data_IF_445006561166
#
_entry.id   IF_445006561166
#
_cell.length_a   1.000
_cell.length_b   1.000
_cell.length_c   1.000
_cell.angle_alpha   90.00
_cell.angle_beta   90.00
_cell.angle_gamma   90.00
#
_symmetry.space_group_name_H-M   'P 1'
#
loop_
_entity.id
_entity.type
_entity.pdbx_description
1 polymer ?
#
# COMPACT_ATOMS: atom_id res chain seq x y z
N UNK A 1 -31.12 26.03 2.10
CA UNK A 1 -32.07 25.76 2.68
C UNK A 1 -33.04 24.84 2.48
N UNK A 2 -33.57 23.73 3.29
CA UNK A 2 -34.26 22.90 2.42
C UNK A 2 -34.69 21.39 3.08
N UNK A 3 -35.51 21.96 4.29
CA UNK A 3 -36.40 20.71 4.71
C UNK A 3 -36.31 19.22 5.00
N UNK A 4 -35.48 18.96 6.35
CA UNK A 4 -36.13 17.39 6.52
C UNK A 4 -37.13 17.62 6.92
N UNK A 5 -37.84 16.13 6.72
CA UNK A 5 -39.35 15.50 6.60
C UNK A 5 -38.82 14.38 8.11
N UNK A 6 -39.50 14.52 8.61
CA UNK A 6 -39.86 13.78 9.61
C UNK A 6 -41.43 13.23 9.75
N UNK A 7 -41.36 11.81 9.41
CA UNK A 7 -42.59 11.12 9.77
C UNK A 7 -43.22 10.63 11.19
N UNK A 8 -43.72 11.31 11.74
CA UNK A 8 -44.55 10.84 13.00
C UNK A 8 -45.74 10.09 13.01
N UNK A 9 -45.64 9.02 13.33
CA UNK A 9 -47.32 8.09 13.67
C UNK A 9 -47.40 7.99 15.16
N UNK A 10 -48.57 8.22 14.91
CA UNK A 10 -49.55 8.73 16.25
C UNK A 10 -49.94 7.54 16.64
N UNK A 11 -50.46 6.90 17.02
CA UNK A 11 -50.93 5.88 17.71
C UNK A 11 -51.80 6.13 19.61
N UNK A 12 -53.03 5.96 20.03
CA UNK A 12 -53.36 6.80 21.06
C UNK A 12 -53.98 5.59 21.96
N UNK A 13 -54.03 5.78 23.31
CA UNK A 13 -55.11 4.92 24.29
C UNK A 13 -54.92 5.90 25.17
N UNK A 14 -56.00 6.02 25.39
CA UNK A 14 -56.91 6.90 26.79
C UNK A 14 -56.49 5.94 28.19
N UNK A 15 -56.45 6.55 28.93
CA UNK A 15 -57.42 7.11 30.17
C UNK A 15 -56.73 7.19 31.71
N UNK A 16 -57.26 8.31 31.92
CA UNK A 16 -57.66 9.55 33.31
C UNK A 16 -57.13 8.66 34.68
N UNK A 17 -56.29 9.60 35.76
CA UNK A 17 -55.99 9.10 37.11
C UNK A 17 -55.67 10.34 37.67
N UNK A 18 -56.44 11.29 38.10
CA UNK A 18 -56.14 12.54 39.20
C UNK A 18 -54.61 12.10 40.50
N UNK A 19 -54.29 13.62 40.30
CA UNK A 19 -53.78 14.00 41.81
C UNK A 19 -52.23 14.04 41.58
N UNK A 20 -51.67 15.23 41.89
CA UNK A 20 -50.23 15.43 42.29
C UNK A 20 -49.39 14.49 43.48
N UNK A 21 -48.51 14.41 43.76
CA UNK A 21 -47.36 14.68 44.31
C UNK A 21 -45.78 13.95 43.86
N UNK A 22 -45.07 15.01 43.54
CA UNK A 22 -43.77 14.41 44.10
C UNK A 22 -42.74 15.00 45.33
N UNK A 23 -41.70 14.59 46.23
CA UNK A 23 -41.03 13.41 45.54
C UNK A 23 -40.59 12.94 46.94
N UNK A 24 -40.65 11.65 47.33
CA UNK A 24 -39.86 10.76 48.16
C UNK A 24 -38.28 10.10 47.52
N UNK A 25 -37.25 10.39 48.13
CA UNK A 25 -36.16 10.27 47.33
C UNK A 25 -36.01 8.55 48.31
N UNK A 26 -36.10 7.87 47.17
CA UNK A 26 -35.70 6.24 47.43
C UNK A 26 -33.69 6.12 47.00
N UNK A 27 -32.87 6.27 48.03
CA UNK A 27 -31.26 5.97 48.10
C UNK A 27 -31.54 4.35 47.42
N UNK A 28 -31.17 4.55 46.26
CA UNK A 28 -30.37 2.76 45.52
C UNK A 28 -29.21 2.68 45.19
N UNK A 29 -28.39 2.34 46.08
CA UNK A 29 -26.80 2.20 45.43
C UNK A 29 -27.10 0.62 44.33
N UNK A 30 -27.22 1.16 43.47
CA UNK A 30 -27.22 0.20 43.02
C UNK A 30 -26.12 0.55 41.50
N UNK A 31 -24.80 0.44 41.91
CA UNK A 31 -24.19 0.37 40.57
C UNK A 31 -24.63 -1.28 39.35
N UNK A 32 -24.68 -0.74 38.08
CA UNK A 32 -25.07 -1.60 37.26
C UNK A 32 -23.82 -2.50 37.26
N UNK A 33 -24.19 -3.89 38.11
CA UNK A 33 -23.51 -4.49 37.55
C UNK A 33 -23.15 -4.52 35.70
N UNK A 34 -21.84 -4.31 35.56
CA UNK A 34 -21.49 -4.30 33.92
C UNK A 34 -22.03 -6.44 33.47
N UNK A 35 -23.15 -6.57 32.81
CA UNK A 35 -23.64 -7.82 32.37
C UNK A 35 -22.30 -8.29 31.68
N UNK A 36 -21.20 -9.25 31.83
CA UNK A 36 -20.37 -9.96 30.81
C UNK A 36 -20.75 -9.65 29.00
N UNK A 37 -20.41 -8.16 28.58
CA UNK A 37 -20.88 -8.15 26.94
C UNK A 37 -19.65 -8.55 26.44
N UNK A 38 -18.84 -9.56 26.94
CA UNK A 38 -17.51 -9.99 26.30
C UNK A 38 -17.63 -11.24 25.42
N UNK A 39 -18.71 -12.22 25.72
CA UNK A 39 -19.03 -13.32 25.25
C UNK A 39 -19.50 -13.56 24.02
N UNK A 40 -20.05 -12.10 23.44
CA UNK A 40 -20.90 -12.02 22.09
C UNK A 40 -19.88 -11.40 21.03
N UNK A 41 -18.58 -11.10 21.89
CA UNK A 41 -17.87 -10.09 20.85
C UNK A 41 -16.48 -10.88 19.84
N UNK A 42 -16.93 -12.08 21.25
CA UNK A 42 -15.43 -13.18 20.72
C UNK A 42 -16.03 -13.86 18.94
N UNK A 43 -17.62 -14.14 19.13
CA UNK A 43 -18.32 -14.70 17.95
C UNK A 43 -18.20 -13.95 16.41
N UNK A 44 -17.84 -12.08 16.86
CA UNK A 44 -17.93 -11.40 16.09
C UNK A 44 -16.32 -11.23 15.42
N UNK A 45 -16.34 -11.67 13.94
CA UNK A 45 -15.37 -11.70 12.67
C UNK A 45 -14.35 -10.44 13.28
N UNK A 46 -12.82 -10.95 13.45
CA UNK A 46 -11.90 -9.78 13.95
C UNK A 46 -11.65 -8.33 13.37
N UNK A 47 -12.13 -8.74 12.39
CA UNK A 47 -12.10 -7.43 11.44
C UNK A 47 -13.49 -6.16 12.20
N UNK A 48 -14.47 -6.96 12.03
CA UNK A 48 -15.79 -6.25 12.41
C UNK A 48 -15.34 -5.86 13.97
N UNK A 49 -15.08 -6.68 14.75
CA UNK A 49 -14.65 -6.82 16.55
C UNK A 49 -13.73 -5.03 16.47
N UNK A 50 -12.75 -4.89 15.51
CA UNK A 50 -11.55 -4.21 15.41
C UNK A 50 -12.62 -2.64 14.80
N UNK A 51 -13.32 -2.56 14.17
CA UNK A 51 -14.11 -1.68 13.39
C UNK A 51 -14.69 -1.18 14.67
N UNK A 52 -16.03 -1.86 15.40
CA UNK A 52 -16.64 -1.73 16.10
C UNK A 52 -16.12 -0.86 17.53
N UNK A 53 -14.86 -2.06 17.94
CA UNK A 53 -14.12 -0.93 19.02
C UNK A 53 -13.18 0.44 18.73
N UNK A 54 -13.47 0.83 17.60
CA UNK A 54 -12.95 2.04 16.97
C UNK A 54 -13.60 2.92 17.28
N UNK A 55 -14.96 2.71 16.16
CA UNK A 55 -15.99 3.56 16.43
C UNK A 55 -16.30 3.71 18.05
N UNK A 56 -16.30 3.28 18.79
CA UNK A 56 -16.67 3.04 20.17
C UNK A 56 -15.69 3.97 20.57
N UNK A 57 -14.42 3.87 20.44
CA UNK A 57 -13.00 4.90 20.76
C UNK A 57 -13.83 6.22 20.19
N UNK A 58 -14.22 6.56 18.64
CA UNK A 58 -14.35 7.40 18.50
C UNK A 58 -15.44 8.17 18.89
N UNK A 59 -16.39 7.38 19.85
CA UNK A 59 -17.60 8.14 20.31
C UNK A 59 -17.74 8.96 21.78
N UNK A 60 -16.73 7.60 22.34
CA UNK A 60 -16.48 8.34 23.56
C UNK A 60 -15.41 9.15 23.95
N UNK A 61 -14.75 9.58 22.83
CA UNK A 61 -13.95 10.65 23.01
C UNK A 61 -12.61 10.20 24.14
N UNK A 62 -11.56 10.66 23.44
CA UNK A 62 -10.36 10.61 23.72
C UNK A 62 -9.86 11.76 25.35
N UNK A 63 -10.71 11.05 26.09
CA UNK A 63 -10.39 11.59 27.04
C UNK A 63 -8.96 11.40 27.82
N UNK A 64 -7.84 10.83 27.14
CA UNK A 64 -6.94 10.01 27.96
C UNK A 64 -5.64 10.69 27.35
N UNK A 65 -5.92 11.43 25.88
CA UNK A 65 -4.79 11.83 25.09
C UNK A 65 -4.07 13.18 25.70
N UNK A 66 -4.98 14.38 26.66
CA UNK A 66 -4.68 15.60 26.88
C UNK A 66 -4.06 15.29 28.23
N UNK A 67 -4.15 14.21 29.47
CA UNK A 67 -3.57 14.04 30.63
C UNK A 67 -2.02 13.66 30.40
N UNK A 68 -1.78 12.89 29.08
CA UNK A 68 -0.38 12.15 28.79
C UNK A 68 0.41 13.25 27.75
N UNK A 69 0.21 13.92 27.23
CA UNK A 69 0.88 15.43 26.80
C UNK A 69 1.33 16.48 27.67
N UNK A 70 0.16 16.86 29.01
CA UNK A 70 1.23 17.69 30.29
C UNK A 70 2.10 16.95 31.08
N UNK A 71 2.26 15.27 30.87
CA UNK A 71 3.33 14.88 31.98
C UNK A 71 4.59 14.77 31.03
N UNK A 72 4.74 15.24 29.73
CA UNK A 72 5.93 14.71 29.08
C UNK A 72 6.93 16.82 28.91
N UNK A 73 6.31 17.27 28.73
CA UNK A 73 6.72 18.92 28.55
C UNK A 73 7.23 19.31 30.25
N UNK A 74 8.51 19.04 30.15
CA UNK A 74 9.22 19.97 31.29
C UNK A 74 8.68 21.03 31.37
N UNK A 75 7.92 21.68 32.66
CA UNK A 75 7.86 23.01 32.66
C UNK A 75 8.98 23.95 33.33
N UNK A 76 9.98 23.93 32.36
CA UNK A 76 11.17 24.95 32.95
C UNK A 76 11.10 26.27 31.83
N UNK A 77 10.91 27.61 32.64
CA UNK A 77 10.69 28.51 32.37
C UNK A 77 11.96 29.00 31.36
N UNK A 78 11.73 29.08 29.80
CA UNK A 78 12.57 29.43 29.03
C UNK A 78 12.85 31.36 29.43
N UNK A 79 13.84 31.14 30.68
CA UNK A 79 15.21 32.63 30.37
C UNK A 79 16.09 31.97 29.38
N UNK A 80 16.09 33.28 28.56
CA UNK A 80 17.03 33.53 27.45
C UNK A 80 18.02 32.01 26.81
N UNK A 81 17.98 31.06 26.47
CA UNK A 81 18.42 29.84 25.89
C UNK A 81 18.59 30.42 24.04
N UNK A 82 19.38 30.97 23.69
CA UNK A 82 19.88 31.44 22.28
C UNK A 82 19.64 30.15 21.61
N UNK A 83 19.03 30.82 20.24
CA UNK A 83 18.86 29.13 19.25
C UNK A 83 19.64 28.30 19.03
N UNK A 84 18.85 27.38 19.82
CA UNK A 84 20.27 25.98 20.01
C UNK A 84 21.09 25.05 21.01
N UNK A 85 21.36 26.09 21.92
CA UNK A 85 21.81 26.21 23.15
C UNK A 85 21.15 24.84 24.00
N UNK A 86 21.60 23.48 24.69
CA UNK A 86 21.47 22.84 25.16
C UNK A 86 20.34 23.51 26.73
N UNK A 87 19.37 23.47 26.96
CA UNK A 87 19.14 23.63 28.24
C UNK A 87 20.11 23.21 29.51
N UNK A 88 20.74 23.78 30.50
CA UNK A 88 21.26 23.09 31.79
C UNK A 88 20.51 22.92 32.42
N UNK A 89 20.42 21.88 33.25
CA UNK A 89 18.88 21.36 34.50
C UNK A 89 19.96 21.43 35.67
N UNK A 90 19.18 22.50 36.51
CA UNK A 90 19.40 22.55 37.71
C UNK A 90 19.05 21.53 38.81
N UNK A 91 19.99 19.71 39.09
CA UNK A 91 19.91 19.51 40.13
C UNK A 91 19.91 19.41 41.79
N UNK A 92 18.76 20.81 42.19
CA UNK A 92 18.28 20.79 43.46
C UNK A 92 17.21 20.20 43.53
N UNK A 93 17.34 19.29 45.29
CA UNK A 93 16.19 18.41 45.13
C UNK A 93 15.05 19.08 45.87
N UNK A 94 13.46 19.24 45.48
CA UNK A 94 12.28 19.89 45.97
C UNK A 94 12.19 19.92 47.72
N UNK A 95 11.66 20.86 47.83
CA UNK A 95 11.29 20.32 49.58
C UNK A 95 10.49 19.35 49.66
N UNK A 96 9.37 19.08 49.13
CA UNK A 96 8.51 17.98 48.96
C UNK A 96 8.89 16.57 48.44
N UNK A 97 9.38 16.64 47.59
CA UNK A 97 10.80 15.57 46.82
C UNK A 97 11.08 14.87 47.78
N UNK A 98 10.41 13.36 47.46
CA UNK A 98 11.63 12.01 48.19
C UNK A 98 12.58 12.11 47.34
N UNK A 99 13.64 11.55 48.19
CA UNK A 99 14.88 10.71 47.36
C UNK A 99 14.81 10.12 46.13
N UNK A 100 14.10 9.26 46.00
CA UNK A 100 13.99 8.45 45.06
C UNK A 100 13.15 9.07 44.19
N UNK A 101 12.35 10.30 44.14
CA UNK A 101 11.57 10.84 43.38
C UNK A 101 12.90 11.67 42.68
N UNK A 102 13.93 12.38 43.30
CA UNK A 102 14.59 13.13 42.70
C UNK A 102 15.83 12.48 41.92
N UNK A 103 16.71 10.95 41.96
CA UNK A 103 16.68 10.57 41.38
C UNK A 103 16.67 10.16 40.53
N UNK A 104 15.42 9.88 39.83
CA UNK A 104 14.27 9.42 38.79
C UNK A 104 14.58 10.43 37.87
N UNK A 105 14.01 12.06 38.53
CA UNK A 105 14.24 13.39 37.36
C UNK A 105 15.64 13.58 36.93
N UNK A 106 16.57 13.32 37.99
CA UNK A 106 17.99 13.60 37.79
C UNK A 106 18.60 12.57 36.47
N UNK A 107 18.17 11.83 36.71
CA UNK A 107 18.62 10.59 35.51
C UNK A 107 17.81 10.43 34.21
N UNK A 108 16.60 10.75 34.14
CA UNK A 108 15.60 11.02 33.17
C UNK A 108 15.69 12.58 32.57
N UNK A 109 16.27 13.76 33.19
CA UNK A 109 17.02 14.91 32.61
C UNK A 109 18.46 14.77 32.22
N UNK A 110 19.13 13.84 32.84
CA UNK A 110 20.26 13.50 32.28
C UNK A 110 19.95 12.95 31.19
N UNK A 111 19.53 12.02 30.94
CA UNK A 111 19.15 11.27 29.39
C UNK A 111 18.93 12.17 28.47
N UNK A 112 17.64 13.13 28.96
CA UNK A 112 17.63 14.18 27.92
C UNK A 112 18.52 14.91 27.54
N UNK A 113 19.43 15.44 28.34
CA UNK A 113 20.37 16.51 27.96
C UNK A 113 21.51 15.24 26.96
N UNK A 114 21.58 13.80 27.36
CA UNK A 114 22.91 13.24 26.54
C UNK A 114 22.37 13.18 24.93
N UNK A 115 20.78 12.91 25.13
CA UNK A 115 20.22 12.72 23.60
C UNK A 115 20.12 13.79 22.45
N UNK A 116 19.84 14.86 23.40
CA UNK A 116 20.28 16.20 22.91
C UNK A 116 21.53 16.60 22.41
N UNK A 117 22.44 16.27 22.87
CA UNK A 117 23.98 16.36 22.77
C UNK A 117 24.29 15.71 21.51
N UNK A 118 23.76 13.99 21.62
CA UNK A 118 23.84 13.47 20.63
C UNK A 118 23.44 13.91 18.70
N UNK A 119 22.41 15.28 19.35
CA UNK A 119 22.00 15.35 18.03
C UNK A 119 22.16 17.11 17.89
N UNK A 120 22.96 17.57 18.44
CA UNK A 120 23.84 18.37 18.13
C UNK A 120 24.44 18.37 16.80
N UNK A 121 24.63 19.11 16.14
CA UNK A 121 26.13 19.07 14.92
C UNK A 121 27.02 19.86 15.55
N UNK A 122 28.51 19.10 15.14
CA UNK A 122 29.51 20.10 15.45
C UNK A 122 29.50 21.63 15.35
N UNK A 123 29.77 22.39 16.60
CA UNK A 123 30.25 23.28 16.89
C UNK A 123 30.89 23.93 16.23
N UNK A 124 31.57 24.19 14.88
CA UNK A 124 32.72 24.82 14.93
C UNK A 124 32.50 26.88 14.90
N UNK A 125 32.71 26.95 16.15
CA UNK A 125 32.47 28.61 16.21
C UNK A 125 33.89 29.26 15.55
N UNK A 126 34.98 28.99 14.94
CA UNK A 126 36.23 29.07 14.36
C UNK A 126 35.26 29.50 12.89
N UNK A 127 34.59 29.05 12.49
CA UNK A 127 33.89 29.02 11.33
C UNK A 127 32.64 30.44 11.09
N UNK A 128 33.14 31.36 9.96
CA UNK A 128 31.94 32.25 9.82
C UNK A 128 30.56 31.57 9.53
N UNK A 129 29.72 32.63 10.02
CA UNK A 129 28.41 32.35 10.06
C UNK A 129 27.35 31.36 8.77
N UNK A 130 27.78 31.93 7.59
CA UNK A 130 27.56 31.62 6.28
C UNK A 130 27.81 30.24 5.80
N UNK A 131 28.84 29.41 6.92
CA UNK A 131 29.51 28.04 6.66
C UNK A 131 29.30 26.94 7.62
N UNK A 132 28.25 27.60 8.39
CA UNK A 132 28.14 26.79 9.50
C UNK A 132 26.67 25.42 9.12
N UNK A 133 26.66 24.50 8.89
CA UNK A 133 26.00 23.14 8.26
C UNK A 133 24.71 23.59 9.40
N UNK A 134 23.63 24.01 8.27
CA UNK A 134 22.34 24.09 9.20
C UNK A 134 21.61 22.98 9.97
N UNK A 135 20.86 23.21 10.94
CA UNK A 135 20.81 21.89 11.14
C UNK A 135 19.54 21.04 10.66
N UNK A 136 20.06 19.52 10.58
CA UNK A 136 19.53 19.14 9.61
C UNK A 136 18.29 18.60 10.23
N UNK A 137 17.22 19.79 10.00
CA UNK A 137 15.56 19.59 10.83
C UNK A 137 14.80 19.24 9.46
N UNK A 138 14.09 18.51 9.50
CA UNK A 138 12.64 17.99 8.72
C UNK A 138 13.31 17.60 7.08
N UNK A 139 14.55 16.78 6.92
CA UNK A 139 14.44 16.03 5.88
C UNK A 139 13.91 14.31 6.04
N UNK A 140 12.88 14.10 5.07
CA UNK A 140 12.95 12.70 4.87
C UNK A 140 14.31 12.02 4.48
N UNK A 141 14.45 10.62 5.02
CA UNK A 141 15.26 9.91 5.18
C UNK A 141 15.78 9.98 3.37
N UNK A 142 17.06 9.73 2.93
CA UNK A 142 17.22 9.90 1.44
C UNK A 142 16.56 8.45 0.55
N UNK A 143 16.33 7.06 1.14
CA UNK A 143 15.53 6.34 1.25
C UNK A 143 14.01 6.40 1.01
N UNK A 144 13.74 7.07 1.78
CA UNK A 144 12.22 7.74 1.80
C UNK A 144 12.07 8.72 0.55
N UNK A 145 13.06 9.44 0.35
CA UNK A 145 12.96 10.79 -1.12
C UNK A 145 13.11 9.47 -2.52
N UNK A 146 13.50 8.74 -2.60
CA UNK A 146 13.77 7.89 -3.47
C UNK A 146 12.73 7.36 -3.81
N UNK A 147 11.69 6.42 -2.94
CA UNK A 147 10.53 5.52 -2.54
C UNK A 147 9.36 6.50 -3.41
N UNK A 148 9.43 7.98 -2.97
CA UNK A 148 8.57 8.51 -3.30
C UNK A 148 8.68 8.85 -4.73
N UNK A 149 9.81 9.26 -5.29
CA UNK A 149 10.56 9.33 -6.97
C UNK A 149 9.83 8.38 -7.38
N UNK A 150 10.34 6.94 -6.89
CA UNK A 150 10.00 6.06 -7.57
C UNK A 150 8.58 5.78 -7.81
N UNK A 151 8.11 5.87 -7.02
CA UNK A 151 6.38 5.97 -6.73
C UNK A 151 5.69 6.96 -7.76
N UNK A 152 6.40 8.16 -7.97
CA UNK A 152 5.30 9.28 -8.97
C UNK A 152 5.60 8.94 -10.01
N UNK A 153 7.27 8.36 -10.70
CA UNK A 153 7.28 7.91 -11.85
C UNK A 153 6.37 6.70 -12.26
N UNK A 154 5.92 5.78 -11.30
CA UNK A 154 5.17 4.38 -11.61
C UNK A 154 3.57 5.24 -11.97
N UNK A 155 3.49 6.39 -11.53
CA UNK A 155 2.25 6.73 -11.67
C UNK A 155 2.08 6.96 -12.88
N UNK A 156 3.50 8.15 -13.48
CA UNK A 156 3.02 8.60 -15.12
C UNK A 156 3.03 7.40 -15.95
N UNK A 157 4.30 6.72 -15.87
CA UNK A 157 4.08 5.57 -16.94
C UNK A 157 2.59 5.09 -16.54
N UNK A 158 1.59 4.64 -15.52
CA UNK A 158 0.78 3.79 -15.75
C UNK A 158 -0.43 4.80 -16.62
N UNK A 159 -0.81 6.22 -16.30
CA UNK A 159 -1.05 6.86 -17.08
C UNK A 159 -0.84 6.90 -18.69
N UNK A 160 0.85 7.06 -19.11
CA UNK A 160 0.83 6.59 -20.51
C UNK A 160 0.10 5.20 -21.06
N UNK A 161 0.55 4.55 -20.55
CA UNK A 161 0.05 2.82 -20.56
C UNK A 161 -1.80 2.65 -20.88
N UNK A 162 -2.34 3.92 -19.85
CA UNK A 162 -3.55 4.02 -19.78
C UNK A 162 -4.24 5.03 -21.31
N UNK A 163 -3.32 5.80 -21.44
CA UNK A 163 -3.23 6.34 -23.01
C UNK A 163 -3.38 6.12 -23.91
N UNK A 164 -2.55 4.91 -24.38
CA UNK A 164 -2.15 3.86 -25.32
C UNK A 164 -2.60 2.48 -25.18
N UNK A 165 -3.57 1.94 -24.47
CA UNK A 165 -4.47 0.88 -24.33
C UNK A 165 -5.83 1.97 -25.06
N UNK A 166 -6.16 3.01 -24.72
CA UNK A 166 -7.59 3.68 -24.93
C UNK A 166 -7.33 4.15 -26.44
N UNK A 167 -6.15 4.20 -27.03
CA UNK A 167 -5.75 4.65 -28.35
C UNK A 167 -6.23 3.43 -29.31
N UNK A 168 -5.07 2.26 -28.93
CA UNK A 168 -5.08 0.99 -29.47
C UNK A 168 -6.87 0.72 -30.01
N UNK A 169 -7.55 0.62 -28.20
CA UNK A 169 -8.71 0.05 -28.27
C UNK A 169 -9.56 0.97 -29.15
N UNK A 170 -9.39 2.47 -29.65
CA UNK A 170 -9.92 3.15 -30.55
C UNK A 170 -9.89 2.65 -31.78
N UNK A 171 -8.55 2.26 -32.34
CA UNK A 171 -8.02 1.79 -33.33
C UNK A 171 -8.69 0.56 -33.78
N UNK A 172 -9.06 -0.43 -32.85
CA UNK A 172 -9.84 -1.74 -33.36
C UNK A 172 -11.55 -1.94 -33.21
N UNK A 173 -12.20 -0.60 -32.85
CA UNK A 173 -13.33 -0.11 -32.72
C UNK A 173 -13.62 -0.02 -34.21
N UNK A 174 -14.57 -1.05 -35.38
CA UNK A 174 -15.18 -0.98 -36.44
C UNK A 174 -16.64 -0.26 -36.62
N UNK A 175 -16.41 0.39 -36.69
CA UNK A 175 -18.02 1.34 -36.61
C UNK A 175 -18.88 1.19 -37.48
N UNK A 176 -19.85 0.45 -37.78
CA UNK A 176 -20.68 -0.58 -38.62
C UNK A 176 -22.38 0.48 -38.51
N UNK A 177 -22.84 1.14 -39.89
CA UNK A 177 -24.13 1.59 -39.64
C UNK A 177 -25.30 0.23 -39.86
N UNK A 178 -26.45 1.17 -38.71
CA UNK A 178 -27.60 0.23 -38.50
C UNK A 178 -28.12 -0.45 -39.93
N UNK A 179 -28.01 -1.45 -40.19
CA UNK A 179 -28.75 -2.31 -41.41
C UNK A 179 -27.60 -2.75 -41.95
N UNK A 180 -25.97 -2.84 -41.75
CA UNK A 180 -25.54 -3.34 -42.62
C UNK A 180 -24.72 -4.83 -41.58
N UNK A 181 -24.53 -5.82 -42.57
CA UNK A 181 -24.35 -7.42 -41.79
C UNK A 181 -22.70 -7.19 -41.60
N UNK A 182 -21.81 -6.95 -40.48
CA UNK A 182 -20.66 -6.92 -40.23
C UNK A 182 -19.70 -8.41 -39.97
N UNK A 183 -19.82 -9.03 -41.04
CA UNK A 183 -18.78 -10.12 -40.20
C UNK A 183 -18.09 -10.05 -39.28
N UNK A 184 -18.84 -11.61 -38.71
CA UNK A 184 -18.18 -11.67 -36.89
C UNK A 184 -16.68 -11.92 -37.00
N UNK A 185 -16.28 -11.19 -36.25
CA UNK A 185 -15.05 -11.64 -35.86
C UNK A 185 -14.29 -12.88 -35.98
N UNK A 186 -13.01 -13.34 -36.39
CA UNK A 186 -12.71 -14.39 -36.63
C UNK A 186 -12.53 -14.74 -35.22
N UNK A 187 -12.82 -16.30 -34.56
CA UNK A 187 -12.48 -16.30 -33.50
C UNK A 187 -11.29 -17.70 -33.10
N UNK A 188 -10.94 -16.69 -31.99
CA UNK A 188 -9.04 -17.26 -31.86
C UNK A 188 -9.15 -18.82 -31.45
N UNK A 189 -9.05 -20.22 -32.37
CA UNK A 189 -9.32 -21.84 -31.99
C UNK A 189 -8.52 -21.92 -31.15
N UNK A 190 -7.08 -21.10 -31.07
CA UNK A 190 -5.79 -21.61 -30.48
C UNK A 190 -6.13 -22.29 -29.31
N UNK A 191 -5.72 -23.83 -28.63
CA UNK A 191 -5.64 -23.90 -26.96
C UNK A 191 -4.83 -23.21 -26.66
N UNK A 192 -4.65 -22.58 -25.37
CA UNK A 192 -3.76 -22.16 -24.45
C UNK A 192 -2.50 -22.92 -24.27
N UNK A 193 -1.86 -22.16 -24.20
CA UNK A 193 -0.35 -23.25 -24.08
C UNK A 193 -0.15 -24.35 -22.87
N UNK A 194 -0.91 -23.77 -22.06
CA UNK A 194 -1.47 -24.26 -20.68
C UNK A 194 -2.61 -25.17 -20.63
N UNK A 195 -3.12 -25.17 -21.06
CA UNK A 195 -4.14 -25.92 -21.29
C UNK A 195 -4.08 -27.86 -21.25
N UNK A 196 -4.12 -28.21 -20.15
CA UNK A 196 -3.88 -29.96 -20.32
C UNK A 196 -5.08 -30.16 -20.92
N UNK A 197 -4.57 -30.99 -22.06
CA UNK A 197 -4.91 -31.72 -22.87
C UNK A 197 -5.64 -32.94 -22.07
N UNK A 198 -6.27 -32.99 -21.30
CA UNK A 198 -6.93 -34.14 -20.94
C UNK A 198 -7.46 -35.12 -22.04
N UNK A 199 -7.22 -36.09 -22.76
CA UNK A 199 -7.74 -36.45 -23.71
C UNK A 199 -8.98 -37.29 -23.08
N UNK A 200 -10.08 -36.29 -23.44
CA UNK A 200 -11.21 -36.62 -23.00
C UNK A 200 -11.17 -38.32 -23.12
N UNK A 201 -11.06 -38.92 -22.06
CA UNK A 201 -11.10 -40.27 -21.84
C UNK A 201 -12.73 -40.74 -22.46
N UNK A 202 -12.65 -41.51 -23.64
CA UNK A 202 -13.78 -42.18 -24.42
C UNK A 202 -14.13 -40.72 -25.54
N UNK A 203 -13.35 -41.50 -26.79
CA UNK A 203 -14.15 -40.84 -27.56
C UNK A 203 -15.48 -41.54 -27.92
N UNK A 204 -16.64 -40.10 -27.85
CA UNK A 204 -18.12 -40.91 -28.62
C UNK A 204 -17.46 -40.02 -30.10
N UNK A 205 -16.81 -40.95 -30.79
CA UNK A 205 -17.31 -40.52 -32.16
C UNK A 205 -18.39 -40.76 -32.46
N UNK A 206 -18.92 -39.75 -32.78
CA UNK A 206 -20.03 -39.59 -33.68
C UNK A 206 -20.64 -40.86 -34.38
N UNK A 207 -21.04 -41.86 -34.59
CA UNK A 207 -21.54 -42.43 -35.03
C UNK A 207 -21.42 -42.55 -36.65
N UNK A 208 -22.15 -41.51 -37.16
CA UNK A 208 -21.98 -40.94 -38.36
C UNK A 208 -20.57 -40.90 -39.21
N UNK A 209 -19.55 -40.53 -38.17
CA UNK A 209 -17.99 -40.71 -38.69
C UNK A 209 -17.39 -41.85 -38.98
N UNK A 210 -18.32 -42.90 -38.36
CA UNK A 210 -17.76 -44.74 -38.67
C UNK A 210 -19.12 -44.81 -40.24
N UNK A 211 -19.74 -44.03 -40.64
CA UNK A 211 -20.47 -44.59 -41.47
C UNK A 211 -19.91 -43.61 -43.02
N UNK A 212 -19.49 -42.52 -42.36
CA UNK A 212 -18.95 -41.50 -43.60
C UNK A 212 -16.91 -41.53 -43.94
N UNK A 213 -17.21 -42.63 -42.82
CA UNK A 213 -15.12 -43.04 -43.27
C UNK A 213 -14.31 -42.30 -42.71
N UNK A 214 -14.80 -40.62 -42.18
CA UNK A 214 -14.00 -39.93 -41.69
C UNK A 214 -13.11 -39.82 -40.40
N UNK A 215 -12.33 -40.26 -40.42
CA UNK A 215 -11.36 -40.87 -39.32
C UNK A 215 -10.40 -39.51 -38.88
N UNK A 216 -10.12 -39.26 -37.86
CA UNK A 216 -8.69 -37.81 -37.73
C UNK A 216 -7.74 -37.85 -38.67
N UNK A 217 -7.40 -36.89 -39.30
CA UNK A 217 -6.43 -36.78 -40.35
C UNK A 217 -5.43 -37.43 -40.38
N UNK A 218 -5.11 -38.25 -40.80
CA UNK A 218 -3.92 -38.98 -41.28
C UNK A 218 -2.65 -38.04 -40.62
N UNK A 219 -1.31 -39.06 -40.34
CA UNK A 219 0.03 -38.60 -39.67
C UNK A 219 0.92 -38.64 -41.13
N UNK A 220 0.32 -38.04 -42.16
CA UNK A 220 0.96 -38.27 -43.07
C UNK A 220 1.81 -37.12 -43.27
N UNK A 221 3.07 -37.53 -44.22
CA UNK A 221 4.43 -37.08 -44.61
C UNK A 221 4.40 -35.16 -45.04
N UNK A 222 4.69 -34.34 -44.80
CA UNK A 222 4.20 -32.99 -45.57
C UNK A 222 4.34 -33.14 -47.16
N UNK A 223 3.47 -32.57 -47.54
CA UNK A 223 4.19 -32.42 -49.23
C UNK A 223 5.48 -32.31 -49.51
N UNK A 224 5.82 -32.16 -50.19
CA UNK A 224 7.05 -31.96 -51.06
C UNK A 224 7.43 -29.91 -51.24
N UNK A 225 6.63 -29.45 -51.36
CA UNK A 225 6.56 -27.92 -51.41
C UNK A 225 6.25 -27.22 -49.95
N UNK A 226 5.63 -28.01 -49.05
CA UNK A 226 5.61 -27.99 -47.29
C UNK A 226 6.88 -28.24 -47.16
N UNK A 227 7.63 -29.03 -47.63
CA UNK A 227 8.67 -29.00 -46.51
C UNK A 227 9.91 -28.00 -46.92
N UNK A 228 10.03 -27.75 -48.07
CA UNK A 228 10.64 -26.63 -48.70
C UNK A 228 10.37 -25.37 -48.27
N UNK A 229 9.26 -25.25 -47.88
CA UNK A 229 8.47 -23.88 -47.41
C UNK A 229 9.34 -24.14 -45.45
N UNK A 230 9.61 -25.38 -44.96
CA UNK A 230 9.98 -25.01 -43.25
C UNK A 230 11.06 -25.28 -43.74
N UNK A 231 12.16 -25.89 -44.61
CA UNK A 231 12.85 -25.77 -44.57
C UNK A 231 13.66 -24.54 -44.58
N UNK A 232 13.32 -23.61 -45.70
CA UNK A 232 13.80 -22.10 -45.89
C UNK A 232 13.64 -21.32 -44.74
N UNK A 233 12.27 -21.49 -44.02
CA UNK A 233 12.09 -20.88 -43.06
C UNK A 233 13.22 -21.25 -41.71
N UNK A 234 13.34 -22.65 -41.27
CA UNK A 234 14.69 -22.64 -40.93
C UNK A 234 15.90 -22.83 -41.26
N UNK A 235 16.16 -22.37 -42.17
CA UNK A 235 17.50 -21.96 -42.65
C UNK A 235 17.55 -20.66 -42.48
N UNK A 236 16.58 -19.61 -42.46
CA UNK A 236 16.36 -18.44 -42.09
C UNK A 236 16.13 -17.91 -40.60
N UNK A 237 16.06 -19.05 -39.76
CA UNK A 237 15.81 -18.61 -38.25
C UNK A 237 17.44 -19.19 -37.77
N UNK A 238 18.32 -19.93 -38.40
CA UNK A 238 19.58 -20.04 -38.27
C UNK A 238 20.22 -19.36 -38.52
N UNK A 239 20.35 -18.52 -39.53
CA UNK A 239 20.87 -17.42 -39.94
C UNK A 239 20.92 -16.22 -39.28
N UNK A 240 19.70 -16.47 -38.97
CA UNK A 240 19.45 -14.58 -37.68
C UNK A 240 20.25 -15.05 -36.55
N UNK A 241 19.64 -16.15 -35.75
CA UNK A 241 20.46 -16.73 -34.85
C UNK A 241 22.14 -16.62 -35.12
N UNK A 242 22.88 -16.91 -35.92
CA UNK A 242 23.73 -16.93 -36.24
C UNK A 242 24.35 -15.57 -35.73
N UNK A 243 23.89 -14.45 -36.87
CA UNK A 243 24.00 -12.33 -36.59
C UNK A 243 24.07 -12.34 -35.17
N UNK A 244 22.54 -12.75 -34.89
CA UNK A 244 22.90 -12.04 -33.23
C UNK A 244 23.90 -13.28 -32.15
N UNK A 245 24.30 -13.86 -32.19
CA UNK A 245 25.01 -14.46 -31.53
C UNK A 245 26.96 -14.00 -32.03
N UNK A 246 26.98 -13.35 -32.96
CA UNK A 246 27.99 -12.92 -33.61
C UNK A 246 28.00 -11.42 -33.15
N UNK A 247 27.29 -10.77 -32.78
CA UNK A 247 26.70 -9.36 -32.55
C UNK A 247 26.97 -9.35 -30.86
N UNK A 248 26.30 -10.27 -30.27
CA UNK A 248 26.47 -10.04 -28.41
C UNK A 248 28.20 -10.94 -28.10
N UNK A 249 28.85 -11.28 -28.89
CA UNK A 249 30.21 -11.92 -29.29
C UNK A 249 30.69 -10.33 -28.73
N UNK A 250 31.10 -9.64 -30.13
CA UNK A 250 31.41 -8.48 -29.95
C UNK A 250 31.21 -7.82 -29.51
N UNK A 251 29.96 -7.44 -28.96
CA UNK A 251 29.71 -6.54 -27.39
C UNK A 251 30.02 -6.89 -26.07
N UNK A 252 30.43 -8.05 -26.17
CA UNK A 252 31.33 -8.85 -24.98
C UNK A 252 32.42 -8.79 -25.35
N UNK A 253 33.51 -9.19 -26.56
CA UNK A 253 34.88 -8.36 -26.82
C UNK A 253 35.03 -6.76 -26.00
N UNK A 254 34.05 -6.06 -27.00
CA UNK A 254 33.99 -4.42 -27.10
C UNK A 254 33.93 -4.51 -25.32
N UNK A 255 33.40 -4.88 -24.47
CA UNK A 255 33.12 -4.60 -22.92
C UNK A 255 34.51 -4.96 -21.92
N UNK A 256 35.27 -5.79 -22.75
CA UNK A 256 35.81 -6.81 -21.97
C UNK A 256 37.51 -5.35 -22.34
N UNK A 257 37.49 -5.43 -23.59
CA UNK A 257 38.55 -4.63 -24.36
C UNK A 257 38.54 -2.83 -23.15
N UNK A 258 37.15 -2.49 -23.01
CA UNK A 258 36.98 -1.16 -22.19
C UNK A 258 37.21 -1.35 -20.81
N UNK A 259 36.55 -2.87 -20.13
CA UNK A 259 37.21 -2.68 -19.18
C UNK A 259 38.84 -2.85 -18.88
N UNK A 260 39.44 -3.25 -19.59
CA UNK A 260 40.79 -3.27 -19.55
C UNK A 260 41.85 -2.26 -19.77
N UNK A 261 40.97 -1.16 -20.63
CA UNK A 261 41.81 0.23 -21.05
C UNK A 261 41.29 0.78 -19.52
N UNK A 262 40.36 0.74 -18.60
CA UNK A 262 40.00 1.87 -17.34
C UNK A 262 40.64 0.83 -16.08
N UNK A 263 41.48 -0.13 -16.34
CA UNK A 263 42.81 -0.66 -15.43
C UNK A 263 43.65 -0.25 -15.77
N UNK A 264 44.15 -0.19 -16.91
CA UNK A 264 45.46 0.55 -17.37
C UNK A 264 45.51 1.81 -16.84
N UNK A 265 44.55 2.71 -17.20
CA UNK A 265 45.01 3.74 -16.03
C UNK A 265 44.62 4.52 -14.93
N UNK A 266 45.04 3.57 -14.28
CA UNK A 266 45.41 3.92 -12.75
C UNK A 266 47.18 3.45 -12.76
#
# INVERSE_FOLDING_TARGET
MGKNKKNKTNESGKRAGKAGQQPRKLKGDGKPKKAKEEDHLEHIPFRLREIMKSKHRMKKGSLNSKKLKAAISPNSKAEDSQDGDIPVPHFKRGKQEGVKAYLRRMDNETKHVLFLTKNQVDRKPELDADKQEKPAGKGKSDKKKEHDKVRLQKLHQKKLDRQETKMEKEMFIDTVAFGEVSMAPPSLSVKPKKAQLKPQKAAKELLLNSLLGHTAASTTKPSMARQRIMEEERVRAVEAYRLLKKQKQQQHEARTANLEKLKNLQ
#
